data_IF_198528594180
#
_entry.id   IF_198528594180
#
_cell.length_a   1.000
_cell.length_b   1.000
_cell.length_c   1.000
_cell.angle_alpha   90.00
_cell.angle_beta   90.00
_cell.angle_gamma   90.00
#
_symmetry.space_group_name_H-M   'P 1'
#
loop_
_entity.id
_entity.type
_entity.pdbx_description
1 polymer ?
#
# COMPACT_ATOMS: atom_id res chain seq x y z
N UNK A 1 27.73 7.32 -6.40
CA UNK A 1 27.23 6.05 -7.68
C UNK A 1 27.13 6.85 -9.19
N UNK A 2 26.88 6.53 -10.09
CA UNK A 2 26.47 6.74 -10.95
C UNK A 2 25.19 6.43 -11.14
N UNK A 3 24.14 7.64 -11.04
CA UNK A 3 22.58 7.79 -10.99
C UNK A 3 22.24 6.71 -12.25
N UNK A 4 22.84 6.43 -12.83
CA UNK A 4 21.91 5.52 -13.86
C UNK A 4 22.01 4.38 -14.12
N UNK A 5 23.17 4.01 -13.10
CA UNK A 5 22.74 2.49 -12.77
C UNK A 5 22.31 1.98 -11.42
N UNK A 6 21.28 1.10 -11.84
CA UNK A 6 20.44 0.47 -11.04
C UNK A 6 21.21 -0.58 -9.49
N UNK A 7 20.75 -0.41 -8.52
CA UNK A 7 20.86 -1.06 -7.55
C UNK A 7 20.89 -2.59 -7.60
N UNK A 8 22.09 -2.73 -7.17
CA UNK A 8 22.22 -4.53 -6.97
C UNK A 8 21.16 -5.58 -6.07
N UNK A 9 20.15 -6.34 -7.09
CA UNK A 9 19.34 -7.15 -6.37
C UNK A 9 18.51 -6.49 -6.33
N UNK A 10 18.29 -5.55 -7.28
CA UNK A 10 16.50 -4.93 -7.19
C UNK A 10 15.55 -5.79 -8.06
N UNK A 11 14.42 -6.06 -7.15
CA UNK A 11 13.80 -7.49 -7.80
C UNK A 11 13.22 -6.71 -9.31
N UNK A 12 12.54 -7.88 -9.54
CA UNK A 12 12.13 -7.92 -10.94
C UNK A 12 10.05 -6.78 -11.65
N UNK A 13 9.85 -6.66 -9.85
CA UNK A 13 8.52 -5.82 -10.19
C UNK A 13 9.15 -4.47 -9.94
N UNK A 14 10.59 -4.00 -9.64
CA UNK A 14 10.80 -2.74 -9.08
C UNK A 14 10.72 -1.72 -10.56
N UNK A 15 9.95 -0.66 -10.71
CA UNK A 15 9.86 0.40 -11.36
C UNK A 15 10.72 1.54 -10.63
N UNK A 16 11.41 2.10 -11.87
CA UNK A 16 12.02 3.32 -11.30
C UNK A 16 11.01 4.67 -11.62
N UNK A 17 10.80 5.51 -11.09
CA UNK A 17 9.93 6.90 -11.15
C UNK A 17 10.54 7.46 -11.95
N UNK A 18 9.87 7.79 -13.13
CA UNK A 18 10.10 9.10 -14.13
C UNK A 18 9.21 10.41 -13.80
N UNK A 19 10.34 11.41 -13.01
CA UNK A 19 9.61 12.55 -12.43
C UNK A 19 10.97 13.55 -12.21
N UNK A 20 10.36 14.89 -12.51
CA UNK A 20 11.47 15.91 -12.30
C UNK A 20 12.35 16.10 -10.67
N UNK A 21 13.12 16.48 -10.74
CA UNK A 21 14.36 16.14 -9.40
C UNK A 21 15.37 16.86 -9.32
N UNK A 22 15.98 17.36 -8.51
CA UNK A 22 17.16 18.19 -8.64
C UNK A 22 18.56 18.01 -9.51
N UNK A 23 18.69 18.68 -9.95
CA UNK A 23 19.94 18.80 -10.94
C UNK A 23 21.38 17.74 -10.02
N UNK A 24 21.31 17.67 -9.21
CA UNK A 24 22.68 16.62 -8.99
C UNK A 24 23.97 17.33 -8.42
N UNK A 25 24.21 18.24 -8.79
CA UNK A 25 25.10 19.07 -8.17
C UNK A 25 25.24 19.11 -6.90
N UNK A 26 24.93 19.07 -5.53
CA UNK A 26 25.09 18.95 -4.81
C UNK A 26 24.68 17.45 -3.36
N UNK A 27 24.27 16.55 -4.62
CA UNK A 27 24.14 14.67 -4.75
C UNK A 27 23.09 14.39 -4.97
N UNK A 28 23.32 13.01 -4.83
CA UNK A 28 22.34 12.19 -5.18
C UNK A 28 21.79 10.99 -4.54
N UNK A 29 20.16 11.01 -4.53
CA UNK A 29 19.60 10.36 -3.52
C UNK A 29 19.22 9.01 -4.15
N UNK A 30 19.18 8.13 -3.66
CA UNK A 30 18.25 6.80 -4.14
C UNK A 30 17.69 6.43 -2.97
N UNK A 31 16.13 6.44 -3.31
CA UNK A 31 15.15 6.42 -2.58
C UNK A 31 13.97 5.05 -3.03
N UNK A 32 13.78 4.28 -1.58
CA UNK A 32 12.91 3.14 -2.31
C UNK A 32 11.34 3.52 -1.86
N UNK A 33 10.35 2.87 -2.07
CA UNK A 33 8.84 3.38 -2.22
C UNK A 33 8.18 1.99 -2.00
N UNK A 34 6.92 1.88 -1.21
CA UNK A 34 5.80 1.09 -2.06
C UNK A 34 4.39 1.98 -2.23
N UNK A 35 4.57 3.31 -2.21
CA UNK A 35 3.77 4.06 -2.92
C UNK A 35 3.29 3.79 -4.60
N UNK A 36 2.16 4.66 -4.61
CA UNK A 36 1.73 4.90 -6.08
C UNK A 36 2.81 5.67 -6.95
N UNK A 37 3.02 5.65 -8.58
CA UNK A 37 3.75 6.34 -8.73
C UNK A 37 3.39 7.97 -9.35
N UNK A 38 2.25 8.12 -9.55
CA UNK A 38 1.36 9.15 -9.55
C UNK A 38 1.94 9.97 -8.18
N UNK A 39 1.38 9.37 -6.80
CA UNK A 39 2.20 10.23 -5.70
C UNK A 39 3.78 10.31 -5.52
N UNK A 40 4.60 9.38 -6.15
CA UNK A 40 5.90 10.07 -6.24
C UNK A 40 6.31 10.85 -6.65
N UNK A 41 5.75 10.52 -8.06
CA UNK A 41 5.91 12.11 -8.80
C UNK A 41 5.69 13.23 -8.37
N UNK A 42 4.49 13.58 -7.80
CA UNK A 42 4.52 14.98 -6.75
C UNK A 42 5.20 15.15 -6.14
N UNK A 43 5.19 13.94 -5.12
CA UNK A 43 6.38 14.12 -4.00
C UNK A 43 8.02 14.68 -4.76
N UNK A 44 8.59 13.71 -5.63
CA UNK A 44 9.74 14.22 -6.07
C UNK A 44 9.75 15.78 -6.51
N UNK A 45 8.56 16.22 -7.16
CA UNK A 45 8.52 17.88 -7.69
C UNK A 45 8.34 18.62 -6.94
N UNK A 46 7.81 18.51 -5.69
CA UNK A 46 7.94 19.16 -4.14
C UNK A 46 9.37 19.34 -3.96
N UNK A 47 9.94 17.93 -3.76
CA UNK A 47 11.18 18.02 -3.23
C UNK A 47 12.16 18.83 -4.03
N UNK A 48 12.00 18.52 -5.34
CA UNK A 48 13.11 19.36 -6.40
C UNK A 48 13.15 20.34 -6.18
N UNK A 49 12.45 21.69 -6.01
CA UNK A 49 11.76 22.75 -5.50
C UNK A 49 12.62 23.19 -3.78
N UNK A 50 12.81 22.20 -3.18
CA UNK A 50 13.55 22.37 -1.90
C UNK A 50 14.82 22.11 -1.99
N UNK A 51 15.02 20.83 -2.41
CA UNK A 51 16.45 20.25 -3.19
C UNK A 51 16.70 20.76 -4.54
N UNK A 52 16.91 21.52 -5.32
CA UNK A 52 16.84 21.86 -6.78
C UNK A 52 18.71 21.07 -6.55
N UNK A 53 19.65 21.23 -6.29
CA UNK A 53 20.92 20.68 -6.40
C UNK A 53 20.86 19.03 -6.51
N UNK A 54 19.70 18.37 -5.78
CA UNK A 54 19.15 17.30 -5.44
C UNK A 54 18.95 16.45 -5.86
N UNK A 55 19.71 15.57 -6.76
CA UNK A 55 19.01 14.44 -7.75
C UNK A 55 18.21 13.19 -6.80
N UNK A 56 17.05 13.20 -6.69
CA UNK A 56 16.73 11.85 -6.33
C UNK A 56 15.93 11.12 -7.03
N UNK A 57 16.40 9.46 -7.21
CA UNK A 57 16.04 8.34 -7.51
C UNK A 57 15.50 7.22 -6.97
N UNK A 58 14.09 7.49 -7.34
CA UNK A 58 13.14 6.67 -6.85
C UNK A 58 13.07 4.96 -7.57
N UNK A 59 13.16 4.08 -6.64
CA UNK A 59 12.42 2.96 -7.30
C UNK A 59 11.28 2.35 -6.51
N UNK A 60 9.81 1.90 -7.22
CA UNK A 60 8.73 1.98 -6.09
C UNK A 60 9.03 0.27 -6.66
N UNK A 61 8.86 -0.31 -5.60
CA UNK A 61 7.66 -1.86 -5.70
C UNK A 61 6.69 -2.33 -4.80
N UNK A 62 6.46 -3.23 -5.02
CA UNK A 62 5.20 -3.77 -3.85
C UNK A 62 6.04 -4.12 -2.37
N UNK A 63 4.60 -3.56 -1.76
CA UNK A 63 5.13 -3.70 0.01
C UNK A 63 5.65 -5.11 0.14
N UNK A 64 6.09 -6.55 -0.17
CA UNK A 64 6.14 -7.52 -0.14
C UNK A 64 7.95 -7.48 -0.69
N UNK A 65 7.85 -7.07 -1.79
CA UNK A 65 9.44 -7.09 -2.68
C UNK A 65 10.25 -5.96 -1.62
N UNK A 66 9.53 -4.59 -1.15
CA UNK A 66 10.28 -3.95 -0.37
C UNK A 66 10.75 -4.55 0.43
N UNK A 67 9.89 -4.67 1.88
CA UNK A 67 10.24 -5.91 2.57
C UNK A 67 11.61 -6.43 2.55
N UNK A 68 11.70 -7.55 1.35
CA UNK A 68 12.43 -8.56 1.02
C UNK A 68 13.76 -7.95 0.76
N UNK A 69 13.19 -6.81 -0.09
CA UNK A 69 14.49 -6.46 -0.30
C UNK A 69 15.81 -5.28 0.48
N UNK A 70 15.17 -4.39 1.81
CA UNK A 70 15.34 -3.88 2.42
C UNK A 70 16.36 -4.77 3.49
N UNK A 71 15.44 -6.09 3.63
CA UNK A 71 16.27 -7.23 4.20
C UNK A 71 17.71 -7.74 4.26
N UNK A 72 17.78 -8.27 3.14
CA UNK A 72 19.56 -7.86 1.93
C UNK A 72 20.19 -7.11 2.07
N UNK A 73 19.81 -5.91 2.88
CA UNK A 73 20.67 -4.96 3.11
C UNK A 73 21.07 -4.12 1.97
N UNK A 74 20.21 -3.37 1.47
CA UNK A 74 20.57 -2.84 -0.37
C UNK A 74 21.53 -1.65 -0.09
N UNK A 75 22.34 -1.41 -0.89
CA UNK A 75 22.56 0.08 -1.12
C UNK A 75 21.75 0.82 -1.09
N UNK A 76 21.71 2.16 -0.51
CA UNK A 76 20.91 3.65 -0.32
C UNK A 76 20.87 4.37 0.35
N UNK A 77 19.75 5.28 0.34
CA UNK A 77 19.76 6.04 0.87
C UNK A 77 18.21 6.56 1.91
N UNK A 78 17.49 6.52 1.51
CA UNK A 78 16.19 6.42 2.18
C UNK A 78 15.15 5.20 1.28
N UNK A 79 14.19 5.36 2.93
CA UNK A 79 12.42 4.59 2.95
C UNK A 79 11.77 6.21 1.87
N UNK A 80 11.00 6.30 1.16
CA UNK A 80 10.01 7.10 0.53
C UNK A 80 8.70 7.01 0.92
N UNK A 81 8.16 6.52 1.99
CA UNK A 81 6.72 5.81 2.08
C UNK A 81 6.46 3.94 1.77
N UNK A 82 6.22 3.46 2.97
CA UNK A 82 5.84 2.22 3.31
C UNK A 82 5.02 2.33 4.46
N UNK A 83 4.25 0.68 4.16
CA UNK A 83 3.31 0.20 5.13
C UNK A 83 3.69 0.08 6.55
N UNK A 84 3.73 0.38 7.96
CA UNK A 84 4.18 0.36 9.26
C UNK A 84 4.06 -1.17 9.44
N UNK A 85 3.26 -1.94 9.35
CA UNK A 85 2.95 -3.04 9.83
C UNK A 85 4.32 -4.19 8.83
N UNK A 86 4.55 -3.42 8.17
CA UNK A 86 5.80 -4.25 6.96
C UNK A 86 7.18 -3.83 7.08
N UNK A 87 7.13 -2.38 7.65
CA UNK A 87 8.17 -2.02 8.70
C UNK A 87 8.74 -2.41 10.10
N UNK A 88 7.75 -2.95 10.90
CA UNK A 88 8.01 -3.50 11.73
C UNK A 88 8.39 -5.22 11.68
N UNK A 89 8.86 -5.65 10.93
CA UNK A 89 9.26 -7.02 10.41
C UNK A 89 10.15 -7.09 11.20
N UNK A 90 10.70 -8.46 11.60
CA UNK A 90 12.05 -8.81 12.44
C UNK A 90 13.20 -8.22 11.32
N UNK A 91 14.29 -7.88 11.86
CA UNK A 91 15.47 -7.43 11.28
C UNK A 91 15.28 -5.88 10.46
N UNK A 92 14.31 -5.18 9.95
CA UNK A 92 14.04 -4.25 9.85
C UNK A 92 14.55 -3.28 10.26
N UNK A 93 14.18 -2.82 11.81
CA UNK A 93 14.90 -2.08 12.87
C UNK A 93 16.56 -1.90 12.59
N UNK A 94 17.39 -2.85 12.40
CA UNK A 94 18.90 -3.22 11.88
C UNK A 94 18.88 -2.00 10.97
N UNK A 95 18.13 -1.78 9.38
CA UNK A 95 18.30 -1.28 8.12
C UNK A 95 18.08 -0.14 8.31
N UNK A 96 17.32 0.73 9.60
CA UNK A 96 16.66 2.41 9.73
C UNK A 96 18.22 2.81 10.56
N UNK A 97 17.98 3.95 10.05
CA UNK A 97 19.11 4.78 11.28
C UNK A 97 18.46 5.21 11.87
N UNK A 98 18.98 5.19 13.24
CA UNK A 98 18.55 5.37 14.68
C UNK A 98 18.18 6.88 14.74
N UNK A 99 16.89 7.76 15.38
CA UNK A 99 15.95 8.73 15.46
C UNK A 99 16.94 10.05 14.90
N UNK A 100 16.81 10.98 14.72
CA UNK A 100 17.23 12.29 14.47
C UNK A 100 16.70 13.20 15.20
N UNK A 101 17.01 14.57 16.12
CA UNK A 101 15.98 15.43 16.40
C UNK A 101 15.03 16.13 15.22
N UNK A 102 14.03 16.35 15.59
CA UNK A 102 13.27 17.13 14.61
C UNK A 102 11.55 15.82 14.01
N UNK A 103 11.01 15.58 14.95
CA UNK A 103 9.83 14.29 14.73
C UNK A 103 9.65 13.13 13.74
N UNK A 104 11.07 12.63 13.93
CA UNK A 104 11.22 10.92 14.15
C UNK A 104 10.68 10.74 15.13
N UNK A 105 10.13 9.41 15.17
CA UNK A 105 9.77 8.65 16.31
C UNK A 105 11.30 7.40 17.07
N UNK A 106 11.00 7.35 18.13
CA UNK A 106 12.39 6.12 19.05
C UNK A 106 12.85 5.33 17.72
N UNK A 107 12.20 4.91 17.40
CA UNK A 107 12.11 3.56 16.08
C UNK A 107 13.20 4.09 14.80
N UNK A 108 13.37 5.30 14.41
CA UNK A 108 13.35 5.92 13.19
C UNK A 108 13.30 6.47 12.43
N UNK A 109 11.69 6.00 12.27
CA UNK A 109 10.64 6.23 11.48
C UNK A 109 10.20 7.84 11.66
N UNK A 110 9.88 8.28 10.24
CA UNK A 110 8.57 9.30 10.47
C UNK A 110 7.57 8.67 10.08
N UNK A 111 6.28 9.44 10.70
CA UNK A 111 4.99 8.73 10.76
C UNK A 111 4.31 10.04 10.56
N UNK A 112 4.04 10.66 9.95
CA UNK A 112 3.24 11.93 9.17
C UNK A 112 2.04 11.62 8.58
N UNK A 113 1.49 10.36 7.96
CA UNK A 113 0.70 9.73 7.37
C UNK A 113 0.25 8.37 7.58
N UNK A 114 -0.91 7.94 7.30
CA UNK A 114 -1.25 6.83 7.11
C UNK A 114 -2.59 6.72 5.96
N UNK A 115 -2.95 5.40 5.62
CA UNK A 115 -4.15 4.55 4.51
C UNK A 115 -4.53 4.46 5.09
N UNK A 116 -5.89 3.80 4.39
CA UNK A 116 -7.18 3.21 5.09
C UNK A 116 -7.69 2.88 3.56
N UNK A 117 -8.85 1.69 3.98
CA UNK A 117 -9.27 0.78 3.23
C UNK A 117 -10.25 1.57 2.38
N UNK A 118 -10.99 1.33 1.42
CA UNK A 118 -12.12 1.52 0.73
C UNK A 118 -12.47 0.66 -0.43
N UNK A 119 -13.99 0.57 -0.84
CA UNK A 119 -14.67 -0.15 -1.36
C UNK A 119 -14.55 1.05 -3.12
N UNK A 120 -14.55 0.72 -4.20
CA UNK A 120 -14.65 1.17 -5.70
C UNK A 120 -15.48 0.24 -6.30
N UNK A 121 -16.90 0.65 -6.45
CA UNK A 121 -17.65 -0.16 -7.52
C UNK A 121 -18.29 0.18 -8.61
N UNK A 122 -18.73 -0.27 -9.18
CA UNK A 122 -19.71 0.11 -10.26
C UNK A 122 -21.23 -0.27 -10.39
N UNK A 123 -21.83 0.99 -9.93
CA UNK A 123 -23.36 0.52 -9.41
C UNK A 123 -24.23 0.15 -10.47
N UNK A 124 -24.06 0.08 -11.96
CA UNK A 124 -24.32 -0.14 -13.08
C UNK A 124 -24.59 -1.85 -12.82
N UNK A 125 -22.73 -2.33 -12.88
CA UNK A 125 -22.88 -3.45 -12.58
C UNK A 125 -23.32 -4.27 -11.42
N UNK A 126 -23.44 -3.85 -10.40
CA UNK A 126 -24.03 -4.21 -9.05
C UNK A 126 -25.71 -4.61 -9.59
N UNK A 127 -26.10 -3.09 -10.12
CA UNK A 127 -27.77 -3.35 -9.83
C UNK A 127 -27.91 -4.32 -10.84
N UNK A 128 -27.35 -4.59 -12.37
CA UNK A 128 -27.69 -5.93 -12.91
C UNK A 128 -27.05 -7.27 -12.35
N UNK A 129 -26.29 -7.67 -11.25
CA UNK A 129 -26.41 -8.54 -10.25
C UNK A 129 -27.27 -8.88 -9.47
N UNK A 130 -28.34 -7.24 -9.05
CA UNK A 130 -29.37 -7.42 -7.99
C UNK A 130 -28.44 -7.15 -6.84
N UNK A 131 -27.51 -6.76 -6.69
CA UNK A 131 -26.41 -6.75 -5.51
C UNK A 131 -26.52 -5.03 -4.75
N UNK A 132 -26.68 -5.06 -3.76
CA UNK A 132 -26.50 -3.19 -3.45
C UNK A 132 -25.28 -2.88 -3.25
N UNK A 133 -24.87 -2.13 -3.12
CA UNK A 133 -23.21 -1.58 -2.97
C UNK A 133 -22.76 -1.83 -1.72
N UNK A 134 -21.94 -2.40 -1.51
CA UNK A 134 -21.16 -3.18 -0.46
C UNK A 134 -21.11 -1.69 0.98
N UNK A 135 -21.27 -2.17 2.03
CA UNK A 135 -21.41 -1.01 3.31
C UNK A 135 -20.40 -1.49 4.28
N UNK A 136 -20.16 -3.04 4.75
CA UNK A 136 -19.64 -3.73 5.17
C UNK A 136 -18.57 -4.49 4.98
N UNK A 137 -17.44 -5.46 5.71
CA UNK A 137 -17.29 -6.30 5.36
C UNK A 137 -17.89 -8.12 5.00
N UNK A 138 -18.85 -7.76 5.74
CA UNK A 138 -19.70 -8.99 5.37
C UNK A 138 -20.37 -9.04 4.34
N UNK A 139 -20.90 -7.72 3.70
CA UNK A 139 -21.12 -7.78 2.54
C UNK A 139 -20.59 -8.28 1.22
N UNK A 140 -19.56 -8.40 0.82
CA UNK A 140 -18.29 -9.38 0.06
C UNK A 140 -18.44 -10.21 0.16
N UNK A 141 -19.42 -11.29 0.92
CA UNK A 141 -19.79 -12.76 0.59
C UNK A 141 -20.55 -12.89 0.32
N UNK A 142 -21.63 -12.20 -0.33
CA UNK A 142 -23.40 -12.24 -0.92
C UNK A 142 -22.73 -12.71 -2.00
N UNK A 143 -23.93 -13.71 -2.07
CA UNK A 143 -23.88 -14.80 -3.68
C UNK A 143 -24.14 -14.00 -4.96
N UNK A 144 -24.57 -12.74 -4.72
CA UNK A 144 -25.03 -11.57 -5.78
C UNK A 144 -23.41 -11.52 -6.27
N UNK A 145 -22.25 -11.07 -5.46
CA UNK A 145 -21.03 -10.77 -5.90
C UNK A 145 -20.41 -12.14 -6.54
N UNK A 146 -20.75 -13.50 -6.81
CA UNK A 146 -19.90 -14.37 -7.42
C UNK A 146 -19.51 -14.05 -8.57
N UNK A 147 -17.82 -13.86 -8.67
CA UNK A 147 -17.01 -13.40 -9.59
C UNK A 147 -17.05 -11.94 -10.07
N UNK A 148 -17.62 -11.21 -9.52
CA UNK A 148 -17.19 -10.01 -9.13
C UNK A 148 -16.72 -8.71 -8.57
N UNK A 149 -15.85 -9.36 -7.95
CA UNK A 149 -15.07 -8.65 -6.60
C UNK A 149 -12.97 -8.96 -6.99
N UNK A 150 -12.35 -8.02 -6.68
CA UNK A 150 -11.31 -8.06 -7.02
C UNK A 150 -10.70 -7.95 -4.96
N UNK A 151 -10.02 -8.69 -4.97
CA UNK A 151 -9.13 -8.37 -3.89
C UNK A 151 -7.81 -7.96 -3.68
N UNK A 152 -7.10 -7.02 -3.16
CA UNK A 152 -5.69 -6.90 -3.31
C UNK A 152 -4.91 -8.54 -2.51
N UNK A 153 -3.66 -8.76 -3.28
CA UNK A 153 -3.33 -10.19 -2.95
C UNK A 153 -2.56 -9.85 -1.51
N UNK A 154 -2.46 -9.74 -0.37
CA UNK A 154 -2.31 -10.09 0.60
C UNK A 154 -0.72 -10.40 1.08
N UNK A 155 -0.43 -11.42 0.03
CA UNK A 155 1.04 -11.69 -0.31
C UNK A 155 2.31 -10.48 -0.37
N UNK A 156 1.57 -9.76 -1.78
CA UNK A 156 2.05 -8.53 -2.22
C UNK A 156 2.26 -7.37 -1.81
N UNK A 157 1.03 -6.89 -1.84
CA UNK A 157 0.12 -5.46 -1.33
C UNK A 157 -0.24 -5.70 -0.20
N UNK A 158 -0.01 -3.99 0.71
CA UNK A 158 0.11 -3.24 1.93
C UNK A 158 -1.44 -3.53 2.40
N UNK A 159 -2.06 -3.06 0.98
CA UNK A 159 -3.65 -3.10 1.07
C UNK A 159 -4.59 -4.00 1.27
N UNK A 160 -3.61 -5.32 0.55
CA UNK A 160 -4.12 -6.59 0.52
C UNK A 160 -4.25 -7.03 2.49
N UNK A 161 -2.77 -6.93 2.57
CA UNK A 161 -2.97 -7.43 3.90
C UNK A 161 -3.10 -6.64 5.18
N UNK A 162 -3.37 -4.93 5.07
CA UNK A 162 -4.44 -4.27 6.04
C UNK A 162 -6.33 -4.90 5.66
N UNK A 163 -6.62 -5.22 4.55
CA UNK A 163 -7.83 -5.79 4.42
C UNK A 163 -8.10 -6.79 5.38
N UNK A 164 -6.96 -8.49 5.09
CA UNK A 164 -6.61 -9.33 5.66
C UNK A 164 -6.69 -8.78 6.94
N UNK A 165 -6.12 -8.29 7.80
CA UNK A 165 -5.53 -8.27 9.20
C UNK A 165 -6.93 -7.23 9.48
N UNK A 166 -7.37 -6.77 9.03
CA UNK A 166 -8.85 -6.01 9.59
C UNK A 166 -9.90 -6.43 9.57
N UNK A 167 -9.70 -7.78 8.79
CA UNK A 167 -11.03 -8.46 8.97
C UNK A 167 -10.43 -9.69 10.09
N UNK A 168 -9.19 -9.89 10.18
CA UNK A 168 -9.12 -10.97 11.40
C UNK A 168 -9.02 -10.29 12.52
N UNK A 169 -8.64 -9.32 12.87
CA UNK A 169 -8.71 -8.14 13.77
C UNK A 169 -9.88 -7.97 14.88
N UNK A 170 -10.54 -7.36 13.63
CA UNK A 170 -12.14 -7.13 14.02
C UNK A 170 -13.33 -8.28 14.12
N UNK A 171 -12.98 -9.03 13.38
CA UNK A 171 -14.12 -10.27 13.27
C UNK A 171 -13.42 -11.38 14.51
N UNK A 172 -12.31 -11.53 14.90
CA UNK A 172 -11.47 -12.25 15.68
C UNK A 172 -10.74 -13.44 14.09
N UNK A 173 -10.06 -14.31 14.51
CA UNK A 173 -9.45 -15.22 13.60
C UNK A 173 -10.25 -16.32 12.90
N UNK A 174 -11.25 -16.72 14.29
CA UNK A 174 -11.91 -17.96 13.38
C UNK A 174 -12.92 -17.08 12.28
N UNK A 175 -14.04 -16.46 12.93
CA UNK A 175 -14.94 -15.69 12.23
C UNK A 175 -14.44 -15.08 10.70
N UNK A 176 -13.36 -14.30 10.90
CA UNK A 176 -12.77 -13.52 10.21
C UNK A 176 -12.02 -14.78 8.85
N UNK A 177 -11.71 -15.63 9.34
CA UNK A 177 -11.00 -16.48 8.35
C UNK A 177 -12.53 -17.12 7.79
N UNK A 178 -13.49 -17.76 8.35
CA UNK A 178 -14.64 -17.88 7.52
C UNK A 178 -15.38 -16.91 6.56
N UNK A 179 -15.33 -16.17 7.41
CA UNK A 179 -15.58 -14.93 6.28
C UNK A 179 -14.42 -14.89 4.88
N UNK A 180 -13.16 -14.48 5.44
CA UNK A 180 -12.30 -14.81 3.80
C UNK A 180 -13.00 -16.06 2.95
N UNK A 181 -13.22 -17.10 3.41
CA UNK A 181 -13.44 -18.38 2.68
C UNK A 181 -14.66 -18.06 2.17
N UNK A 182 -15.57 -17.26 2.10
CA UNK A 182 -16.99 -16.57 1.45
C UNK A 182 -16.56 -15.88 0.47
N UNK A 183 -16.01 -14.83 1.20
CA UNK A 183 -15.42 -13.54 0.22
C UNK A 183 -14.53 -14.22 -1.05
N UNK A 184 -13.77 -15.36 -0.87
CA UNK A 184 -13.29 -16.13 -1.62
C UNK A 184 -14.08 -16.52 -3.27
N UNK A 185 -14.81 -16.67 -2.63
CA UNK A 185 -15.88 -17.65 -3.59
C UNK A 185 -16.45 -16.70 -5.05
N UNK A 186 -16.45 -14.95 -4.54
CA UNK A 186 -17.12 -13.85 -4.91
C UNK A 186 -15.65 -13.20 -5.93
N UNK A 187 -14.21 -13.73 -5.44
CA UNK A 187 -12.89 -13.00 -6.18
C UNK A 187 -13.16 -13.87 -7.34
N UNK A 188 -12.68 -12.54 -8.14
CA UNK A 188 -12.22 -12.38 -9.32
C UNK A 188 -10.82 -13.45 -9.66
N UNK A 189 -10.02 -12.42 -8.94
CA UNK A 189 -8.75 -13.02 -8.96
C UNK A 189 -8.05 -11.58 -7.45
N UNK A 190 -6.60 -12.12 -7.29
CA UNK A 190 -5.72 -11.20 -6.46
C UNK A 190 -5.14 -10.50 -7.06
N UNK A 191 -5.00 -8.99 -7.00
CA UNK A 191 -4.08 -7.85 -7.78
C UNK A 191 -2.70 -7.68 -7.08
N UNK A 192 -1.92 -7.66 -7.30
CA UNK A 192 -0.50 -7.54 -6.65
C UNK A 192 -0.42 -6.11 -6.26
N UNK A 193 -1.18 -5.19 -6.41
CA UNK A 193 -0.94 -3.68 -5.99
C UNK A 193 -2.07 -2.97 -5.21
N UNK A 194 -2.25 -2.01 -4.74
CA UNK A 194 -3.17 -1.34 -3.91
C UNK A 194 -4.32 -0.90 -5.43
N UNK A 195 -3.63 -0.11 -5.84
CA UNK A 195 -4.18 0.54 -7.42
C UNK A 195 -5.10 -0.35 -8.49
N UNK A 196 -4.41 -2.04 -8.45
CA UNK A 196 -5.04 -2.82 -9.50
C UNK A 196 -6.62 -3.00 -9.24
N UNK A 197 -6.82 -3.27 -8.46
CA UNK A 197 -8.22 -3.65 -7.83
C UNK A 197 -9.28 -2.46 -8.77
N UNK A 198 -9.04 -1.09 -7.97
CA UNK A 198 -9.63 -0.16 -8.62
C UNK A 198 -9.65 0.44 -10.11
N UNK A 199 -8.51 0.07 -10.31
CA UNK A 199 -8.35 0.13 -11.86
C UNK A 199 -9.69 -0.40 -12.55
N UNK A 200 -9.38 -1.79 -12.39
CA UNK A 200 -10.18 -2.88 -13.04
C UNK A 200 -11.65 -2.85 -12.64
N UNK A 201 -12.34 -1.92 -11.68
CA UNK A 201 -13.78 -2.16 -11.52
C UNK A 201 -14.44 -1.04 -12.94
N UNK A 202 -15.27 -1.99 -13.14
CA UNK A 202 -15.31 -1.47 -14.69
C UNK A 202 -15.57 -2.13 -15.61
N UNK A 203 -14.52 -3.08 -15.56
CA UNK A 203 -14.25 -4.03 -16.62
C UNK A 203 -14.01 -5.25 -16.56
N UNK A 204 -14.09 -5.95 -17.75
CA UNK A 204 -14.38 -7.22 -17.57
C UNK A 204 -15.61 -7.81 -16.34
N UNK A 205 -16.52 -7.44 -16.03
CA UNK A 205 -17.47 -7.87 -15.35
C UNK A 205 -17.05 -7.79 -13.74
N UNK A 206 -15.65 -7.20 -13.67
CA UNK A 206 -15.32 -6.29 -11.64
C UNK A 206 -16.52 -5.44 -11.31
N UNK A 207 -17.35 -5.89 -10.50
CA UNK A 207 -17.90 -4.86 -10.34
C UNK A 207 -18.00 -3.98 -8.90
N UNK A 208 -16.43 -4.41 -8.15
CA UNK A 208 -16.49 -4.20 -7.21
C UNK A 208 -14.76 -4.38 -6.93
N UNK A 209 -14.21 -3.82 -6.11
CA UNK A 209 -12.68 -4.02 -5.99
C UNK A 209 -12.30 -2.65 -4.96
N UNK A 210 -11.89 -4.14 -3.62
CA UNK A 210 -11.14 -3.50 -2.22
C UNK A 210 -9.71 -2.66 -2.60
N UNK A 211 -9.60 -1.40 -2.35
CA UNK A 211 -8.70 -0.88 -2.51
C UNK A 211 -8.06 0.16 -1.47
N UNK A 212 -7.40 1.41 -1.36
CA UNK A 212 -7.26 2.41 -0.12
C UNK A 212 -7.83 3.30 -1.15
N UNK A 213 -8.26 4.55 0.03
CA UNK A 213 -8.89 5.65 -0.15
C UNK A 213 -7.73 6.49 -1.18
N UNK A 214 -6.54 6.74 -1.39
CA UNK A 214 -5.57 7.39 -2.26
C UNK A 214 -5.97 6.96 -3.81
N UNK A 215 -5.91 5.61 -4.39
CA UNK A 215 -6.40 4.78 -5.32
C UNK A 215 -7.67 5.00 -5.61
N UNK A 216 -8.99 5.13 -4.70
CA UNK A 216 -10.24 5.19 -5.10
C UNK A 216 -10.62 6.45 -5.53
N UNK A 217 -10.32 7.69 -4.74
CA UNK A 217 -9.95 8.74 -5.07
C UNK A 217 -9.64 8.89 -6.20
N UNK A 218 -8.27 8.76 -6.83
CA UNK A 218 -7.93 8.70 -8.47
C UNK A 218 -8.77 7.97 -9.37
N UNK A 219 -9.19 7.02 -8.88
CA UNK A 219 -10.25 6.21 -10.07
C UNK A 219 -11.32 6.86 -9.87
N UNK A 220 -12.30 7.56 -9.05
CA UNK A 220 -12.93 8.36 -9.40
C UNK A 220 -13.46 9.31 -10.34
N UNK A 221 -11.55 10.21 -9.41
CA UNK A 221 -11.55 11.03 -10.79
C UNK A 221 -11.37 11.07 -12.05
N UNK A 222 -10.77 9.88 -12.72
CA UNK A 222 -10.81 9.03 -13.70
C UNK A 222 -12.30 8.49 -14.56
N UNK A 223 -13.31 8.34 -13.52
CA UNK A 223 -14.73 7.77 -13.93
C UNK A 223 -15.68 8.21 -12.90
N UNK A 224 -15.90 9.43 -12.90
CA UNK A 224 -17.25 9.60 -11.97
C UNK A 224 -18.56 8.91 -11.72
N UNK A 225 -18.51 8.18 -13.02
CA UNK A 225 -19.72 6.80 -12.51
C UNK A 225 -19.68 5.90 -11.80
N UNK A 226 -18.18 5.79 -11.22
CA UNK A 226 -17.86 4.65 -10.20
C UNK A 226 -18.16 5.54 -8.77
N UNK A 227 -18.83 4.69 -7.56
CA UNK A 227 -18.89 5.42 -6.13
C UNK A 227 -17.83 4.46 -5.62
N UNK A 228 -17.38 5.58 -4.49
CA UNK A 228 -16.36 4.74 -3.21
C UNK A 228 -17.62 4.92 -2.13
N UNK A 229 -17.67 3.50 -1.78
CA UNK A 229 -17.64 2.93 -0.11
C UNK A 229 -17.07 2.96 0.76
N UNK A 230 -17.12 3.08 1.91
CA UNK A 230 -16.16 2.71 3.25
C UNK A 230 -16.52 1.36 4.05
N UNK A 231 -16.23 0.51 4.30
CA UNK A 231 -16.31 -0.63 5.25
C UNK A 231 -16.81 -0.17 6.32
N UNK A 232 -18.11 0.26 7.18
CA UNK A 232 -18.53 0.88 8.38
C UNK A 232 -18.40 0.23 9.42
N UNK A 233 -18.17 -1.18 9.29
CA UNK A 233 -17.87 -1.74 10.27
C UNK A 233 -16.25 -1.74 10.83
N UNK A 234 -15.64 -1.78 10.06
CA UNK A 234 -14.26 -1.87 10.32
C UNK A 234 -13.25 -0.80 9.12
N UNK A 235 -13.26 0.48 9.57
CA UNK A 235 -12.27 1.41 8.53
C UNK A 235 -11.05 1.08 8.42
N UNK A 236 -10.28 -0.09 8.27
CA UNK A 236 -9.13 -0.66 8.67
C UNK A 236 -8.18 0.30 8.26
N UNK A 237 -7.13 0.77 8.90
CA UNK A 237 -6.10 1.89 8.76
C UNK A 237 -4.82 1.12 9.41
N UNK A 238 -3.50 1.86 8.52
CA UNK A 238 -2.13 1.70 9.14
C UNK A 238 -1.33 2.67 9.15
N UNK A 239 -0.58 2.96 9.63
CA UNK A 239 0.50 4.40 9.58
C UNK A 239 0.98 3.77 8.43
N UNK A 240 2.02 5.12 7.76
CA UNK A 240 3.00 4.81 6.63
C UNK A 240 4.38 5.16 6.83
N UNK A 241 5.64 4.56 6.77
CA UNK A 241 6.40 4.99 7.34
C UNK A 241 7.50 5.56 6.24
N UNK A 242 8.33 6.43 6.58
CA UNK A 242 9.31 7.10 6.08
C UNK A 242 10.82 7.08 7.08
N UNK A 243 11.99 6.46 6.45
CA UNK A 243 13.04 6.21 6.85
C UNK A 243 14.47 6.61 6.22
N UNK A 244 15.99 6.99 6.97
CA UNK A 244 16.86 6.88 6.58
C UNK A 244 17.40 6.08 6.64
N UNK A 245 18.39 5.01 5.76
CA UNK A 245 18.27 3.59 5.35
C UNK A 245 19.90 3.96 6.26
N UNK A 246 20.19 3.13 7.35
CA UNK A 246 21.68 2.81 8.25
C UNK A 246 22.84 2.91 7.28
N UNK A 247 22.80 2.04 6.49
CA UNK A 247 23.61 1.87 5.44
C UNK A 247 24.27 3.58 4.75
N UNK A 248 23.60 4.43 4.75
CA UNK A 248 23.44 5.51 4.14
C UNK A 248 24.79 6.17 4.19
N UNK A 249 25.25 6.71 3.37
CA UNK A 249 26.76 7.62 3.52
C UNK A 249 26.27 8.67 3.13
N UNK A 250 25.30 9.00 2.83
CA UNK A 250 24.63 10.59 3.02
C UNK A 250 23.52 10.88 4.02
N UNK A 251 23.59 10.11 5.08
CA UNK A 251 22.57 10.42 5.92
C UNK A 251 22.30 11.84 6.28
N UNK A 252 23.03 13.16 6.31
CA UNK A 252 22.71 14.16 6.48
C UNK A 252 21.91 14.62 5.14
N UNK A 253 21.89 14.79 4.03
CA UNK A 253 21.36 14.82 2.91
C UNK A 253 19.95 14.20 2.44
N UNK A 254 19.51 13.01 3.19
CA UNK A 254 18.48 11.98 3.30
C UNK A 254 17.71 12.76 4.10
N UNK A 255 18.14 12.71 5.85
CA UNK A 255 17.35 13.40 6.64
C UNK A 255 17.08 15.16 6.49
N UNK A 256 17.52 15.87 5.34
CA UNK A 256 17.07 16.98 4.89
C UNK A 256 15.83 16.59 3.85
N UNK A 257 15.99 15.33 3.18
CA UNK A 257 15.34 15.50 2.03
C UNK A 257 13.81 14.83 3.11
N UNK A 258 13.76 14.05 4.05
CA UNK A 258 12.36 13.94 5.11
C UNK A 258 12.08 15.20 5.99
N UNK A 259 13.07 15.86 5.70
CA UNK A 259 11.91 17.11 6.78
C UNK A 259 11.16 17.31 6.14
N UNK A 260 11.44 17.46 4.51
CA UNK A 260 9.93 17.73 4.22
C UNK A 260 8.66 16.88 3.98
N UNK A 261 8.98 15.34 4.19
CA UNK A 261 7.83 15.27 4.87
C UNK A 261 7.06 15.40 6.03
N UNK A 262 8.07 16.14 6.87
CA UNK A 262 7.29 16.58 8.02
C UNK A 262 6.93 17.86 7.92
N UNK A 263 6.70 18.55 6.89
CA UNK A 263 5.80 20.13 6.22
C UNK A 263 4.97 20.06 6.37
N UNK A 264 4.29 21.55 6.41
CA UNK A 264 3.34 22.24 5.72
C UNK A 264 2.79 21.68 4.54
N UNK A 265 3.74 21.87 3.37
CA UNK A 265 3.64 21.74 2.13
C UNK A 265 3.38 19.98 2.17
N UNK A 266 4.12 19.44 2.45
CA UNK A 266 4.09 17.89 2.28
C UNK A 266 2.30 17.43 3.04
N UNK A 267 1.95 18.27 4.19
CA UNK A 267 0.67 17.38 4.44
C UNK A 267 -0.39 18.36 2.98
N UNK A 268 -0.42 19.06 2.41
CA UNK A 268 -1.00 19.90 1.51
C UNK A 268 -0.91 18.53 0.71
N UNK A 269 0.08 18.27 0.38
CA UNK A 269 0.12 17.17 -0.75
C UNK A 269 -0.70 15.38 -0.58
N UNK A 270 -0.30 15.33 0.85
CA UNK A 270 -0.85 14.18 1.26
C UNK A 270 -2.54 14.00 1.17
N UNK A 271 -2.80 15.25 2.02
CA UNK A 271 -4.44 16.22 2.05
C UNK A 271 -5.35 16.00 0.31
N UNK A 272 -4.52 16.49 -0.53
CA UNK A 272 -4.78 16.07 -1.84
C UNK A 272 -5.26 14.34 -2.70
N UNK A 273 -3.77 14.08 -2.02
CA UNK A 273 -3.93 12.45 -2.29
C UNK A 273 -4.93 11.39 -1.70
N UNK A 274 -5.50 12.14 -0.61
CA UNK A 274 -6.75 11.70 0.54
C UNK A 274 -5.77 10.52 1.23
N UNK A 275 -4.56 10.91 1.66
CA UNK A 275 -4.17 9.91 2.59
C UNK A 275 -4.72 10.68 4.27
N UNK A 276 -3.99 9.36 5.16
CA UNK A 276 -4.87 10.25 6.24
C UNK A 276 -3.45 11.18 6.85
N UNK A 277 -3.82 12.54 7.59
CA UNK A 277 -2.82 12.88 8.55
C UNK A 277 -2.91 12.51 9.78
N UNK A 278 -1.76 11.76 10.56
CA UNK A 278 -1.38 11.45 11.72
C UNK A 278 -0.96 12.13 13.19
N UNK A 279 -0.68 13.55 12.66
CA UNK A 279 -0.45 14.62 13.15
C UNK A 279 -1.95 15.58 13.12
N UNK A 280 -2.84 15.14 14.32
CA UNK A 280 -3.87 16.10 14.02
C UNK A 280 -4.93 15.06 15.08
N UNK A 281 -6.57 15.75 14.51
CA UNK A 281 -7.30 15.02 15.43
C UNK A 281 -7.55 13.41 14.38
N UNK A 282 -7.47 12.65 15.41
CA UNK A 282 -7.98 11.59 15.04
C UNK A 282 -9.55 11.13 14.17
N UNK A 283 -9.25 10.57 13.20
CA UNK A 283 -11.26 9.89 12.58
C UNK A 283 -11.41 8.79 13.72
N UNK A 284 -12.48 8.95 14.21
CA UNK A 284 -13.24 7.97 14.92
C UNK A 284 -13.69 6.66 14.29
N UNK A 285 -14.05 6.81 13.22
CA UNK A 285 -14.31 5.96 12.51
C UNK A 285 -13.42 5.44 12.03
N UNK A 286 -12.06 5.32 12.47
CA UNK A 286 -10.74 4.37 11.67
C UNK A 286 -10.97 3.69 12.76
N UNK A 287 -10.42 2.09 12.17
CA UNK A 287 -10.40 0.98 13.31
C UNK A 287 -9.12 0.58 12.79
N UNK A 288 -8.21 1.14 13.71
CA UNK A 288 -6.66 0.89 13.75
C UNK A 288 -6.11 0.05 14.36
N UNK A 289 -5.65 -1.05 13.35
CA UNK A 289 -5.00 -2.34 13.59
C UNK A 289 -4.22 -2.07 14.65
N UNK A 290 -3.30 -3.13 15.01
CA UNK A 290 -2.28 -3.43 15.87
C UNK A 290 -1.39 -3.92 15.27
N UNK A 291 0.08 -2.67 14.28
CA UNK A 291 0.66 -3.54 14.01
C UNK A 291 1.85 -4.21 14.23
N UNK A 292 2.62 -4.11 15.28
CA UNK A 292 3.20 -5.47 16.09
C UNK A 292 2.70 -6.69 15.94
N UNK A 293 1.23 -6.79 16.41
CA UNK A 293 0.45 -8.14 16.18
C UNK A 293 0.37 -8.22 14.95
N UNK A 294 -0.03 -7.63 13.81
CA UNK A 294 -0.08 -8.05 12.59
C UNK A 294 1.39 -8.07 11.72
N UNK A 295 2.63 -7.50 12.47
CA UNK A 295 3.81 -7.68 11.73
C UNK A 295 3.86 -9.10 12.31
N UNK A 296 3.71 -9.79 13.45
CA UNK A 296 4.58 -10.98 14.50
C UNK A 296 3.61 -12.21 13.76
N UNK A 297 2.07 -12.07 13.22
CA UNK A 297 1.13 -12.92 13.03
C UNK A 297 1.23 -13.21 11.09
N UNK A 298 2.28 -12.16 11.02
CA UNK A 298 2.39 -12.40 9.16
C UNK A 298 2.31 -13.72 8.69
N UNK A 299 3.49 -14.36 9.03
CA UNK A 299 4.02 -15.90 8.67
C UNK A 299 2.65 -16.55 8.09
N UNK A 300 2.18 -16.62 9.60
CA UNK A 300 0.90 -17.52 9.54
C UNK A 300 0.22 -17.28 9.11
N UNK A 301 -0.64 -15.59 8.92
CA UNK A 301 -1.72 -15.70 8.48
C UNK A 301 -1.34 -15.47 6.58
N UNK A 302 -0.23 -15.62 6.49
CA UNK A 302 -0.08 -15.60 4.94
C UNK A 302 0.45 -17.29 4.58
N UNK A 303 0.78 -17.89 5.30
CA UNK A 303 0.47 -19.69 5.00
C UNK A 303 -0.75 -20.00 4.84
N UNK A 304 -1.86 -19.37 5.47
CA UNK A 304 -3.11 -19.93 5.99
C UNK A 304 -3.65 -19.24 4.59
N UNK A 305 -3.39 -18.13 4.20
CA UNK A 305 -4.25 -17.84 3.00
C UNK A 305 -3.59 -18.62 1.75
N UNK A 306 -2.28 -18.78 1.97
CA UNK A 306 -1.96 -19.78 1.10
C UNK A 306 -2.21 -21.13 0.63
N UNK A 307 -2.84 -21.73 1.67
CA UNK A 307 -3.46 -22.88 1.80
C UNK A 307 -5.20 -22.17 0.96
N UNK A 308 -5.98 -21.17 0.99
CA UNK A 308 -6.78 -20.91 0.60
C UNK A 308 -6.59 -20.93 -0.55
N UNK A 309 -5.83 -20.15 -1.41
CA UNK A 309 -5.51 -19.47 -2.63
C UNK A 309 -4.71 -21.46 -3.42
N UNK A 310 -4.54 -22.17 -2.90
CA UNK A 310 -4.44 -23.62 -3.58
C UNK A 310 -5.68 -24.25 -3.55
N UNK A 311 -6.57 -24.32 -2.50
CA UNK A 311 -7.74 -24.78 -2.87
C UNK A 311 -8.70 -23.98 -3.90
N UNK A 312 -8.52 -22.86 -3.81
CA UNK A 312 -9.19 -22.25 -4.90
C UNK A 312 -8.13 -22.24 -6.56
N UNK A 313 -7.31 -22.80 -6.73
CA UNK A 313 -6.62 -23.61 -7.78
C UNK A 313 -7.08 -25.00 -8.01
N UNK A 314 -7.52 -25.61 -7.18
CA UNK A 314 -8.30 -27.02 -7.51
C UNK A 314 -9.54 -26.78 -7.82
N UNK A 315 -10.28 -26.12 -7.54
CA UNK A 315 -11.75 -25.70 -7.66
C UNK A 315 -11.66 -24.74 -9.00
N UNK A 316 -11.13 -24.21 -10.01
CA UNK A 316 -11.01 -23.56 -10.78
C UNK A 316 -11.14 -24.67 -12.13
N UNK A 317 -12.76 -24.22 -12.32
CA UNK A 317 -12.49 -25.12 -14.32
C UNK A 317 -11.47 -25.52 -14.49
N UNK A 318 -10.81 -26.38 -15.23
CA UNK A 318 -9.63 -26.28 -15.72
C UNK A 318 -10.12 -26.08 -17.24
N UNK A 319 -9.00 -24.67 -18.12
CA UNK A 319 -9.46 -24.27 -19.32
C UNK A 319 -9.06 -25.63 -19.83
N UNK A 320 -10.29 -25.75 -20.73
CA UNK A 320 -10.08 -25.99 -22.01
C UNK A 320 -9.26 -25.30 -23.36
N UNK A 321 -8.45 -26.13 -23.33
CA UNK A 321 -6.86 -25.61 -24.28
C UNK A 321 -8.11 -25.90 -25.29
N UNK A 322 -8.12 -24.71 -26.07
CA UNK A 322 -8.90 -25.14 -27.71
C UNK A 322 -7.60 -25.42 -28.34
N UNK A 323 -7.31 -26.08 -29.29
CA UNK A 323 -6.59 -26.87 -29.98
C UNK A 323 -6.44 -25.94 -31.04
#
# INVERSE_FOLDING_TARGET
>A
MNPSVPPAGLPADAVRIEAATGSGAGGHLVAYSSFEPYELADYLEALSRLLPDVAITVWRMPTSSLTAFLLSDPEGDLVLGWADTAAQSPGIAARIAPPAAGGCDADGFYRPTGFSLAFVADPALLQARGAEPPTRWSDLAAPALRQALLFPDPRRSGAGYLALTTILQYYGPEDGWRLMVEIDRNVIDYPGSAWEPAARVGQNGAALGITVRVAARRRLSDNPALIQALPQDAIGAEAEVYGVLAGSKQQALARRALDWVMSDEAADLFRHHAKLLLRGERDPALFPINPERASRERPAVLQRFDALMRLRAVRAPKSEATP
#
